data_IF_374860046415
#
_entry.id   IF_374860046415
#
_cell.length_a   1.000
_cell.length_b   1.000
_cell.length_c   1.000
_cell.angle_alpha   90.00
_cell.angle_beta   90.00
_cell.angle_gamma   90.00
#
_symmetry.space_group_name_H-M   'P 1'
#
loop_
_entity.id
_entity.type
_entity.pdbx_description
1 polymer ?
#
# COMPACT_ATOMS: atom_id res chain seq x y z
N UNK A 1 32.76 -5.94 12.38
CA UNK A 1 32.21 -4.91 13.34
C UNK A 1 32.27 -3.79 13.24
N UNK A 2 30.71 -3.67 13.24
CA UNK A 2 29.92 -2.15 12.57
C UNK A 2 29.43 -1.83 13.63
N UNK A 3 30.18 -0.76 14.48
CA UNK A 3 29.72 0.31 15.48
C UNK A 3 28.26 0.75 14.99
N UNK A 4 27.30 -0.05 15.49
CA UNK A 4 26.38 0.80 15.65
C UNK A 4 26.17 2.18 15.88
N UNK A 5 25.98 2.77 15.23
CA UNK A 5 26.07 4.63 15.34
C UNK A 5 24.76 4.76 16.34
N UNK A 6 24.85 4.75 17.75
CA UNK A 6 23.76 4.67 18.62
C UNK A 6 23.83 6.47 18.30
N UNK A 7 22.85 7.01 17.53
CA UNK A 7 21.84 8.44 17.24
C UNK A 7 20.85 8.71 18.29
N UNK A 8 20.95 10.07 18.68
CA UNK A 8 19.86 9.86 19.91
C UNK A 8 18.52 10.10 19.05
N UNK A 9 17.78 9.29 19.75
CA UNK A 9 16.53 9.44 19.06
C UNK A 9 15.90 11.11 19.29
N UNK A 10 15.28 10.98 17.99
CA UNK A 10 14.56 12.28 17.64
C UNK A 10 13.65 12.63 18.47
N UNK A 11 13.65 14.01 19.10
CA UNK A 11 12.62 14.24 20.08
C UNK A 11 10.91 13.66 19.64
N UNK A 12 10.14 13.19 20.47
CA UNK A 12 9.05 12.90 19.79
C UNK A 12 7.95 14.40 19.72
N UNK A 13 7.47 13.95 18.76
CA UNK A 13 6.53 14.86 18.25
C UNK A 13 5.28 15.51 19.13
N UNK A 14 5.06 16.58 19.70
CA UNK A 14 3.51 17.01 20.99
C UNK A 14 2.20 15.96 20.13
N UNK A 15 1.78 15.24 21.15
CA UNK A 15 0.94 14.56 21.16
C UNK A 15 -0.47 15.36 20.87
N UNK A 16 -0.81 16.42 21.28
CA UNK A 16 -1.52 17.55 21.44
C UNK A 16 -0.78 18.89 21.24
N UNK A 17 -0.38 19.07 20.20
CA UNK A 17 -0.17 20.73 19.86
C UNK A 17 -1.39 21.09 19.99
N UNK A 18 -0.79 22.84 20.60
CA UNK A 18 -2.03 23.94 20.59
C UNK A 18 -2.08 24.50 18.92
N UNK A 19 -2.92 24.86 18.51
CA UNK A 19 -3.08 25.88 17.37
C UNK A 19 -1.98 26.56 16.97
N UNK A 20 -1.59 27.40 17.25
CA UNK A 20 0.15 27.88 17.01
C UNK A 20 1.01 27.03 16.88
N UNK A 21 0.91 25.94 17.54
CA UNK A 21 2.45 25.07 17.13
C UNK A 21 1.91 24.72 15.80
N UNK A 22 0.38 23.99 15.38
CA UNK A 22 0.41 23.72 14.52
C UNK A 22 0.31 24.39 12.79
N UNK A 23 0.11 25.61 13.33
CA UNK A 23 -0.05 26.27 12.33
C UNK A 23 1.32 26.86 11.81
N UNK A 24 2.45 26.56 12.96
CA UNK A 24 4.43 26.67 12.42
C UNK A 24 4.60 26.09 12.02
N UNK A 25 4.00 24.20 12.24
CA UNK A 25 4.21 23.03 11.78
C UNK A 25 3.70 22.93 10.05
N UNK A 26 2.61 23.48 9.60
CA UNK A 26 1.85 23.55 8.67
C UNK A 26 3.38 24.74 7.87
N UNK A 27 3.24 25.58 8.31
CA UNK A 27 4.29 26.41 7.19
C UNK A 27 5.81 25.88 7.08
N UNK A 28 5.98 25.11 8.18
CA UNK A 28 7.59 24.59 7.77
C UNK A 28 7.16 23.50 6.69
N UNK A 29 5.97 22.56 6.84
CA UNK A 29 5.97 21.30 5.81
C UNK A 29 5.54 22.17 4.57
N UNK A 30 4.48 23.42 4.44
CA UNK A 30 4.65 23.99 2.94
C UNK A 30 6.17 24.23 2.73
N UNK A 31 6.80 25.14 3.52
CA UNK A 31 7.99 25.19 2.44
C UNK A 31 8.64 24.56 2.57
N UNK A 32 9.23 23.53 3.37
CA UNK A 32 10.44 22.45 3.18
C UNK A 32 9.73 20.89 2.90
N UNK A 33 8.43 20.67 2.33
CA UNK A 33 8.08 19.52 1.81
C UNK A 33 7.19 19.57 0.53
N UNK A 34 6.33 20.70 0.40
CA UNK A 34 5.89 21.19 -1.05
C UNK A 34 6.64 22.15 -1.49
N UNK A 35 7.65 22.75 -1.26
CA UNK A 35 8.46 23.81 -1.66
C UNK A 35 7.70 24.80 -1.91
N UNK A 36 6.78 25.76 -1.19
CA UNK A 36 6.16 26.86 -1.23
C UNK A 36 5.77 27.30 -0.07
N UNK A 37 5.88 29.38 -0.47
CA UNK A 37 5.64 30.26 0.63
C UNK A 37 3.80 30.15 0.49
N UNK A 38 3.29 31.05 1.04
CA UNK A 38 1.55 31.32 1.62
C UNK A 38 1.49 32.52 0.64
N UNK A 39 1.82 33.37 0.07
CA UNK A 39 1.89 33.93 -1.25
C UNK A 39 1.63 33.41 -2.28
N UNK A 40 1.65 32.08 -2.54
CA UNK A 40 1.71 31.24 -4.12
C UNK A 40 1.16 29.97 -3.70
N UNK A 41 0.85 29.31 -2.19
CA UNK A 41 0.66 28.29 -2.12
C UNK A 41 -0.81 28.06 -2.48
N UNK A 42 -1.38 26.96 -3.46
CA UNK A 42 -2.51 26.74 -3.64
C UNK A 42 -3.16 25.76 -2.76
N UNK A 43 -4.78 25.20 -2.83
CA UNK A 43 -5.49 24.79 -1.78
C UNK A 43 -4.89 23.10 -1.79
N UNK A 44 -4.01 22.71 -2.91
CA UNK A 44 -3.93 21.62 -2.92
C UNK A 44 -2.35 21.53 -1.88
N UNK A 45 -2.01 22.88 -1.88
CA UNK A 45 -0.32 22.80 -1.53
C UNK A 45 -0.63 22.56 -0.04
N UNK A 46 -1.71 23.34 0.73
CA UNK A 46 -2.14 22.99 2.29
C UNK A 46 -2.85 21.69 2.63
N UNK A 47 -3.81 21.90 1.69
CA UNK A 47 -3.35 19.93 2.19
C UNK A 47 -2.61 18.82 2.29
N UNK A 48 -1.61 19.00 1.33
CA UNK A 48 -0.84 18.15 1.31
C UNK A 48 0.40 18.29 2.55
N UNK A 49 0.72 19.91 2.32
CA UNK A 49 1.33 20.30 4.06
C UNK A 49 0.32 19.86 5.48
N UNK A 50 -0.52 20.48 5.75
CA UNK A 50 -1.30 19.39 6.49
C UNK A 50 -1.61 17.58 6.69
N UNK A 51 -1.53 17.13 5.68
CA UNK A 51 -1.55 15.75 5.78
C UNK A 51 -0.54 15.54 6.13
N UNK A 52 1.06 15.77 5.72
CA UNK A 52 2.18 15.49 6.17
C UNK A 52 2.76 15.96 7.56
N UNK A 53 2.20 17.06 7.95
CA UNK A 53 2.24 17.30 9.27
C UNK A 53 1.64 16.44 10.35
N UNK A 54 -0.10 16.24 10.05
CA UNK A 54 -0.27 14.91 10.70
C UNK A 54 0.54 13.31 10.97
N UNK A 55 0.91 13.12 9.45
CA UNK A 55 1.46 11.82 9.36
C UNK A 55 2.57 11.89 9.63
N UNK A 56 3.57 12.95 10.15
CA UNK A 56 4.45 12.36 11.12
C UNK A 56 4.41 11.64 12.21
N UNK A 57 3.38 12.88 13.17
CA UNK A 57 2.60 11.65 14.32
C UNK A 57 2.39 10.03 14.32
N UNK A 58 2.01 9.86 12.59
CA UNK A 58 1.25 9.04 12.58
C UNK A 58 2.35 7.84 12.45
N UNK A 59 3.37 8.22 11.93
CA UNK A 59 4.80 7.60 11.91
C UNK A 59 5.53 7.30 13.41
N UNK A 60 5.17 8.14 14.08
CA UNK A 60 5.96 8.08 15.36
C UNK A 60 5.43 6.65 16.06
N UNK A 61 4.20 7.23 16.16
CA UNK A 61 3.04 6.00 16.84
C UNK A 61 2.86 4.33 15.67
N UNK A 62 2.98 4.10 14.52
CA UNK A 62 3.58 3.51 13.55
C UNK A 62 4.80 2.91 13.93
N UNK A 63 5.60 3.25 14.14
CA UNK A 63 7.13 2.96 14.49
C UNK A 63 7.14 2.30 15.99
N UNK A 64 6.22 2.65 16.74
CA UNK A 64 6.38 2.11 17.78
C UNK A 64 5.60 1.01 18.08
N UNK A 65 4.50 1.13 17.72
CA UNK A 65 3.45 -0.13 17.63
C UNK A 65 4.15 -1.15 16.70
N UNK A 66 4.79 -0.84 15.68
CA UNK A 66 5.75 -2.09 15.19
C UNK A 66 6.47 -2.80 15.91
N UNK A 67 7.45 -1.59 16.72
CA UNK A 67 8.61 -2.40 17.60
C UNK A 67 8.04 -3.36 18.66
N UNK A 68 6.98 -2.65 19.18
CA UNK A 68 6.42 -3.32 20.26
C UNK A 68 5.65 -5.05 19.85
N UNK A 69 4.94 -5.06 18.96
CA UNK A 69 4.53 -6.42 18.54
C UNK A 69 5.95 -7.08 18.22
N UNK A 70 6.98 -6.57 17.79
CA UNK A 70 8.05 -7.53 17.39
C UNK A 70 8.70 -7.61 18.60
N UNK A 71 9.12 -7.21 19.69
CA UNK A 71 9.56 -6.87 20.92
C UNK A 71 8.57 -8.31 21.98
N UNK A 72 7.37 -7.88 21.73
CA UNK A 72 6.55 -8.86 22.70
C UNK A 72 6.34 -10.41 21.92
N UNK A 73 6.80 -10.51 20.67
CA UNK A 73 6.42 -11.61 19.85
C UNK A 73 5.00 -11.83 19.72
N UNK A 74 4.45 -10.67 19.06
CA UNK A 74 2.58 -10.77 18.91
C UNK A 74 2.29 -11.64 17.93
N UNK A 75 1.43 -12.53 18.18
CA UNK A 75 0.68 -13.33 16.51
C UNK A 75 -0.21 -12.06 15.93
N UNK A 76 0.38 -12.02 14.47
CA UNK A 76 -0.18 -10.90 13.51
C UNK A 76 -1.59 -11.31 12.43
N UNK A 77 -1.98 -10.55 12.37
CA UNK A 77 -3.02 -10.71 11.54
C UNK A 77 -2.73 -10.58 10.09
N UNK A 78 -2.63 -11.47 8.98
CA UNK A 78 -2.80 -10.85 7.39
C UNK A 78 -3.78 -10.95 6.76
N UNK A 79 -4.56 -9.78 6.86
CA UNK A 79 -5.68 -9.70 5.88
C UNK A 79 -5.86 -9.42 3.74
N UNK A 80 -5.90 -10.34 3.46
CA UNK A 80 -5.28 -10.59 2.04
C UNK A 80 -6.64 -10.25 1.14
N UNK A 81 -6.82 -8.99 0.48
CA UNK A 81 -7.64 -8.82 -0.22
C UNK A 81 -7.61 -7.92 -1.31
N UNK A 82 -8.18 -7.85 -2.42
CA UNK A 82 -8.58 -7.54 -3.75
C UNK A 82 -8.96 -5.97 -3.79
N UNK A 83 -9.49 -5.54 -2.77
CA UNK A 83 -10.36 -4.47 -2.40
C UNK A 83 -9.61 -3.89 -1.02
N UNK A 84 -9.97 -2.34 -1.03
CA UNK A 84 -10.02 -1.78 0.07
C UNK A 84 -10.37 -0.67 -0.25
N UNK A 85 -11.52 0.04 -0.05
CA UNK A 85 -12.41 1.30 0.39
C UNK A 85 -11.89 1.75 1.50
N UNK A 86 -10.65 2.74 1.28
CA UNK A 86 -10.16 3.36 2.17
C UNK A 86 -10.93 4.88 2.39
N UNK A 87 -11.38 5.52 1.33
CA UNK A 87 -11.85 6.69 1.22
C UNK A 87 -10.74 7.84 1.37
N UNK A 88 -10.93 9.04 1.38
CA UNK A 88 -9.91 10.24 1.93
C UNK A 88 -9.89 10.19 3.39
N UNK A 89 -8.67 9.83 3.53
CA UNK A 89 -8.17 9.70 4.78
C UNK A 89 -7.93 10.96 5.90
N UNK A 90 -8.04 11.87 5.56
CA UNK A 90 -7.59 13.20 5.81
C UNK A 90 -8.62 13.17 7.18
N UNK A 91 -9.93 13.36 7.13
CA UNK A 91 -11.01 13.74 8.04
C UNK A 91 -10.60 12.79 9.25
N UNK A 92 -10.45 11.10 8.72
CA UNK A 92 -10.41 9.77 10.06
C UNK A 92 -8.73 9.82 10.20
N UNK A 93 -8.37 10.37 9.89
CA UNK A 93 -6.63 10.61 10.55
C UNK A 93 -6.57 11.93 11.27
N UNK A 94 -7.30 12.63 10.76
CA UNK A 94 -7.03 14.03 11.96
C UNK A 94 -8.11 13.80 13.33
N UNK A 95 -9.25 13.04 12.96
CA UNK A 95 -9.63 12.84 14.24
C UNK A 95 -9.33 11.66 14.98
N UNK A 96 -8.90 10.71 14.70
CA UNK A 96 -8.47 9.50 15.01
C UNK A 96 -7.29 9.81 16.14
N UNK A 97 -6.56 10.97 15.55
CA UNK A 97 -5.29 11.55 16.32
C UNK A 97 -6.30 12.92 17.41
N UNK A 98 -7.04 12.85 17.27
CA UNK A 98 -7.77 14.23 18.15
C UNK A 98 -7.21 15.95 18.20
N UNK A 99 -6.70 15.63 16.30
CA UNK A 99 -5.75 17.17 16.00
C UNK A 99 -7.37 17.94 15.27
N UNK A 100 -8.35 17.40 14.87
CA UNK A 100 -9.18 18.33 13.99
C UNK A 100 -9.79 19.12 14.81
N UNK A 101 -10.01 19.77 15.73
CA UNK A 101 -9.78 21.20 16.08
C UNK A 101 -9.04 22.02 16.40
N UNK A 102 -7.84 21.60 16.79
CA UNK A 102 -6.87 22.48 16.92
C UNK A 102 -6.31 22.66 15.52
N UNK A 103 -6.19 21.57 14.04
CA UNK A 103 -5.81 21.47 12.62
C UNK A 103 -6.83 22.94 12.22
N UNK A 104 -7.98 22.32 12.79
CA UNK A 104 -8.73 23.60 12.09
C UNK A 104 -8.86 25.39 12.40
N UNK A 105 -9.21 25.81 13.77
CA UNK A 105 -8.34 26.46 14.45
C UNK A 105 -6.60 27.16 13.65
N UNK A 106 -5.95 26.30 13.69
CA UNK A 106 -4.29 26.54 12.91
C UNK A 106 -4.56 27.12 11.24
N UNK A 107 -5.13 26.41 11.00
CA UNK A 107 -5.34 26.34 9.51
C UNK A 107 -5.96 28.18 9.08
N UNK A 108 -7.57 28.22 10.48
CA UNK A 108 -8.54 29.40 9.79
C UNK A 108 -7.26 30.69 10.56
N UNK A 109 -6.03 30.77 11.45
CA UNK A 109 -5.41 31.79 11.47
C UNK A 109 -4.68 32.30 10.09
N UNK A 110 -4.22 30.78 9.39
CA UNK A 110 -3.37 31.02 8.16
C UNK A 110 -4.13 31.60 6.95
N UNK A 111 -5.71 31.48 7.24
CA UNK A 111 -6.73 31.99 6.38
C UNK A 111 -7.25 31.19 5.15
N UNK A 112 -7.01 29.80 6.13
CA UNK A 112 -6.84 28.66 5.09
C UNK A 112 -8.50 27.98 5.97
N UNK A 113 -9.62 27.49 4.62
CA UNK A 113 -10.48 26.69 5.75
C UNK A 113 -10.32 25.18 5.29
N UNK A 114 -9.91 24.24 5.96
CA UNK A 114 -10.18 22.82 6.38
C UNK A 114 -11.23 22.11 6.03
N UNK A 115 -12.53 22.33 5.79
CA UNK A 115 -13.28 21.84 5.27
C UNK A 115 -13.03 21.97 3.38
N UNK A 116 -12.83 23.04 3.16
CA UNK A 116 -12.43 23.28 1.76
C UNK A 116 -11.09 22.27 1.21
N UNK A 117 -9.81 22.51 1.78
CA UNK A 117 -8.95 21.40 1.51
C UNK A 117 -9.32 20.29 1.57
N UNK A 118 -10.16 19.48 2.32
CA UNK A 118 -10.36 18.00 2.72
C UNK A 118 -11.27 17.81 1.65
N UNK A 119 -12.10 18.75 1.45
CA UNK A 119 -12.63 18.13 0.17
C UNK A 119 -11.90 17.80 -1.49
N UNK A 120 -10.91 18.21 -1.36
CA UNK A 120 -10.03 18.10 -2.66
C UNK A 120 -9.33 16.89 -2.92
N UNK A 121 -9.33 16.01 -1.28
CA UNK A 121 -8.53 14.97 -1.43
C UNK A 121 -9.52 13.98 -2.47
N UNK A 122 -8.55 13.33 -3.16
CA UNK A 122 -9.32 12.14 -3.71
C UNK A 122 -9.72 11.32 -3.25
N UNK A 123 -10.20 10.17 -3.38
CA UNK A 123 -10.93 9.08 -2.96
C UNK A 123 -9.87 8.09 -3.94
N UNK A 124 -9.07 7.22 -2.67
CA UNK A 124 -7.85 6.50 -2.96
C UNK A 124 -8.93 4.92 -3.77
N UNK A 125 -8.36 4.93 -5.28
CA UNK A 125 -9.33 4.09 -5.98
C UNK A 125 -9.28 2.43 -6.15
N UNK A 126 -9.02 2.01 -4.80
CA UNK A 126 -8.46 0.79 -4.40
C UNK A 126 -9.47 -0.50 -3.98
N UNK A 127 -10.73 -0.22 -4.04
CA UNK A 127 -12.12 -0.96 -4.18
C UNK A 127 -13.19 -0.45 -4.92
N UNK A 128 -14.50 -0.85 -4.76
CA UNK A 128 -15.25 -0.62 -5.79
C UNK A 128 -16.50 -1.01 -4.43
N UNK A 129 -16.49 -2.58 -4.04
CA UNK A 129 -18.07 -2.29 -3.18
C UNK A 129 -18.09 -2.56 -1.78
N UNK A 130 -18.78 -3.26 -0.98
CA UNK A 130 -18.80 -3.51 -0.01
C UNK A 130 -17.84 -4.32 1.19
N UNK A 131 -17.19 -5.41 0.06
CA UNK A 131 -15.92 -6.12 0.12
C UNK A 131 -15.19 -5.33 0.58
N UNK A 132 -14.51 -4.27 -0.13
CA UNK A 132 -13.79 -3.41 -0.12
C UNK A 132 -13.64 -2.40 1.02
N UNK A 133 -14.91 -2.40 1.07
CA UNK A 133 -15.40 -0.79 2.95
C UNK A 133 -15.28 -1.72 4.18
N UNK A 134 -15.97 -3.33 3.58
CA UNK A 134 -15.47 -3.95 4.86
C UNK A 134 -14.02 -4.47 5.42
N UNK A 135 -13.32 -4.18 4.26
CA UNK A 135 -11.76 -4.76 4.06
C UNK A 135 -10.83 -3.51 5.39
N UNK A 136 -11.33 -2.07 4.23
CA UNK A 136 -11.28 -0.90 5.17
C UNK A 136 -11.49 -0.93 6.67
N UNK A 137 -12.42 -1.16 7.08
CA UNK A 137 -13.08 -1.02 8.46
C UNK A 137 -12.47 -2.20 9.39
N UNK A 138 -12.43 -2.95 8.61
CA UNK A 138 -11.75 -4.00 9.50
C UNK A 138 -9.95 -3.68 9.86
N UNK A 139 -9.46 -3.24 8.74
CA UNK A 139 -8.46 -2.45 9.45
C UNK A 139 -7.94 -1.54 10.64
N UNK A 140 -9.09 -0.93 10.25
CA UNK A 140 -9.52 0.43 11.38
C UNK A 140 -9.12 0.18 12.74
N UNK A 141 -10.46 -0.72 12.86
CA UNK A 141 -10.94 -2.00 13.89
C UNK A 141 -10.38 -2.70 14.50
N UNK A 142 -9.47 -3.40 14.00
CA UNK A 142 -7.89 -4.05 14.66
C UNK A 142 -7.29 -2.93 14.54
N UNK A 143 -6.90 -1.54 14.40
CA UNK A 143 -5.98 -0.86 14.88
C UNK A 143 -6.70 0.06 15.89
N UNK A 144 -7.82 0.21 16.25
CA UNK A 144 -8.81 0.53 17.31
C UNK A 144 -8.12 -0.19 18.43
N UNK A 145 -8.91 -1.51 18.83
CA UNK A 145 -8.49 -2.13 19.49
C UNK A 145 -7.26 -3.05 20.04
N UNK A 146 -6.30 -2.53 19.35
CA UNK A 146 -4.70 -3.06 19.43
C UNK A 146 -4.55 -4.41 18.94
N UNK A 147 -5.43 -4.91 17.67
CA UNK A 147 -4.78 -6.25 16.94
C UNK A 147 -3.61 -5.79 16.02
N UNK A 148 -2.44 -6.10 16.07
CA UNK A 148 -1.67 -6.40 15.40
C UNK A 148 -2.01 -7.01 13.89
N UNK A 149 -2.11 -6.01 12.71
CA UNK A 149 -2.40 -6.56 11.43
C UNK A 149 -1.47 -5.76 10.53
N UNK A 150 -1.51 -6.29 9.53
CA UNK A 150 -1.01 -6.03 7.93
C UNK A 150 -2.48 -6.49 7.04
N UNK A 151 -2.81 -5.29 6.08
CA UNK A 151 -3.97 -5.31 5.26
C UNK A 151 -2.87 -5.77 4.20
N UNK A 152 -3.01 -5.95 2.99
CA UNK A 152 -2.28 -6.80 1.69
C UNK A 152 -3.58 -6.00 0.58
N UNK A 153 -2.83 -5.94 -0.44
CA UNK A 153 -3.53 -5.70 -1.79
C UNK A 153 -3.02 -5.40 -2.77
N UNK A 154 -3.62 -5.08 -4.34
CA UNK A 154 -2.95 -4.47 -5.31
C UNK A 154 -3.26 -2.96 -5.20
N UNK A 155 -1.88 -2.28 -5.31
CA UNK A 155 -1.95 -0.65 -5.46
C UNK A 155 -2.80 -0.05 -7.02
N UNK A 156 -3.56 -0.03 -7.45
CA UNK A 156 -4.57 0.28 -8.35
C UNK A 156 -4.01 1.50 -8.90
N UNK A 157 -3.84 1.34 -9.96
CA UNK A 157 -3.33 2.66 -10.67
C UNK A 157 -4.75 3.48 -11.18
N UNK A 158 -5.71 3.22 -11.72
CA UNK A 158 -7.02 3.25 -12.35
C UNK A 158 -8.26 2.99 -11.39
N UNK A 159 -8.45 2.28 -10.27
CA UNK A 159 -9.40 1.84 -9.43
C UNK A 159 -10.02 0.78 -10.60
N UNK A 160 -11.74 1.05 -10.31
CA UNK A 160 -12.67 0.32 -11.30
C UNK A 160 -13.19 1.09 -12.50
N UNK A 161 -13.69 2.03 -12.08
CA UNK A 161 -14.18 3.55 -13.10
C UNK A 161 -14.53 4.45 -12.01
N UNK A 162 -14.60 6.08 -13.29
CA UNK A 162 -14.92 7.26 -12.28
C UNK A 162 -15.73 7.20 -13.58
N UNK A 163 -17.40 7.03 -12.94
CA UNK A 163 -18.80 7.23 -13.72
C UNK A 163 -18.62 9.29 -13.58
N UNK A 164 -19.66 9.29 -14.96
CA UNK A 164 -19.98 10.48 -15.12
C UNK A 164 -21.49 10.10 -16.19
N UNK A 165 -22.09 10.94 -16.02
CA UNK A 165 -22.99 10.81 -16.79
C UNK A 165 -23.08 12.09 -17.97
N UNK A 166 -23.32 11.25 -19.50
CA UNK A 166 -23.51 12.35 -20.34
C UNK A 166 -24.72 11.87 -21.19
N UNK A 167 -25.49 12.54 -21.60
CA UNK A 167 -26.72 12.20 -22.36
C UNK A 167 -27.82 11.41 -21.68
N UNK A 168 -27.53 11.48 -20.26
CA UNK A 168 -28.43 10.48 -19.94
C UNK A 168 -28.34 9.09 -19.81
N UNK A 169 -26.62 8.87 -19.94
CA UNK A 169 -26.49 6.95 -19.72
C UNK A 169 -24.81 7.13 -19.04
N UNK A 170 -24.77 6.20 -18.44
CA UNK A 170 -23.30 6.10 -17.84
C UNK A 170 -22.22 6.17 -19.11
N UNK A 171 -21.25 6.81 -18.53
CA UNK A 171 -19.88 6.95 -19.29
C UNK A 171 -18.69 6.54 -18.25
N UNK A 172 -17.67 5.22 -18.69
CA UNK A 172 -16.87 5.22 -17.24
C UNK A 172 -15.59 5.16 -17.71
N UNK A 173 -14.91 6.74 -17.21
CA UNK A 173 -13.84 6.77 -17.29
C UNK A 173 -12.51 6.62 -16.48
N UNK A 174 -11.25 6.57 -16.67
CA UNK A 174 -10.28 5.86 -15.76
C UNK A 174 -10.31 7.05 -14.50
N UNK A 175 -10.08 6.48 -13.05
CA UNK A 175 -9.59 7.04 -12.04
C UNK A 175 -7.79 7.98 -11.90
N UNK A 176 -7.81 9.14 -11.83
CA UNK A 176 -6.73 10.00 -11.58
C UNK A 176 -5.59 9.80 -10.34
N UNK A 177 -6.22 8.99 -9.52
CA UNK A 177 -6.42 9.70 -8.14
C UNK A 177 -4.60 9.58 -7.45
N UNK A 178 -4.19 9.37 -8.53
CA UNK A 178 -2.16 9.12 -8.68
C UNK A 178 -1.44 9.74 -9.22
N UNK A 179 -2.17 10.73 -10.13
CA UNK A 179 -1.59 11.93 -11.30
C UNK A 179 -0.63 12.23 -10.94
N UNK A 180 -1.07 12.98 -9.29
CA UNK A 180 0.41 13.67 -8.21
C UNK A 180 0.96 13.28 -6.73
N UNK A 181 0.76 11.85 -7.25
CA UNK A 181 1.00 11.04 -5.58
C UNK A 181 0.16 10.94 -4.88
N UNK A 182 0.09 9.85 -3.79
CA UNK A 182 -0.74 9.92 -3.06
C UNK A 182 0.37 10.40 -1.45
N UNK A 183 -0.18 11.17 -0.74
CA UNK A 183 0.73 11.65 0.36
C UNK A 183 -0.02 11.01 1.71
N UNK A 184 -0.16 9.93 1.34
CA UNK A 184 -0.31 9.11 2.85
C UNK A 184 0.79 8.07 2.90
N UNK A 185 0.95 7.61 1.47
CA UNK A 185 2.04 6.25 1.47
C UNK A 185 3.53 6.60 1.12
N UNK A 186 4.10 5.31 1.87
CA UNK A 186 5.72 5.33 2.07
C UNK A 186 6.16 4.33 1.08
N UNK A 187 6.58 4.49 0.02
CA UNK A 187 7.14 3.55 -1.25
C UNK A 187 8.24 2.79 -0.21
N UNK A 188 7.96 1.14 -0.45
CA UNK A 188 9.66 0.43 0.27
C UNK A 188 9.93 -0.73 -0.65
N UNK A 189 11.20 0.32 -1.56
CA UNK A 189 11.95 -0.31 -2.56
C UNK A 189 12.73 -1.88 -2.13
N UNK A 190 12.67 -1.59 -0.40
CA UNK A 190 13.74 -2.92 -0.01
C UNK A 190 12.76 -4.29 0.54
N UNK A 191 11.41 -3.54 -0.27
CA UNK A 191 10.11 -4.90 -0.06
C UNK A 191 9.92 -4.91 -1.68
N UNK A 192 11.02 -5.87 -2.17
CA UNK A 192 10.43 -5.53 -3.63
C UNK A 192 10.76 -7.46 -4.01
N UNK A 193 9.57 -8.34 -4.26
CA UNK A 193 9.93 -9.02 -4.45
C UNK A 193 9.66 -9.91 -6.06
N UNK A 194 10.07 -10.92 -6.71
CA UNK A 194 9.60 -11.13 -7.95
C UNK A 194 8.98 -12.93 -8.15
N UNK A 195 8.13 -12.07 -8.77
CA UNK A 195 6.79 -12.95 -9.35
C UNK A 195 6.64 -13.72 -10.43
N UNK A 196 6.86 -14.76 -11.21
CA UNK A 196 6.93 -15.75 -12.22
C UNK A 196 5.73 -15.67 -12.59
N UNK A 197 5.36 -16.34 -13.77
CA UNK A 197 4.21 -16.46 -14.65
C UNK A 197 5.11 -17.35 -15.85
N UNK A 198 3.86 -18.25 -15.97
CA UNK A 198 4.41 -19.72 -16.78
C UNK A 198 4.90 -20.43 -16.83
N UNK A 199 5.90 -20.76 -17.88
CA UNK A 199 7.35 -21.33 -17.77
C UNK A 199 6.78 -22.92 -17.57
N UNK A 200 7.52 -24.10 -16.66
CA UNK A 200 7.56 -25.39 -16.61
C UNK A 200 7.67 -25.79 -14.58
N UNK A 201 7.56 -27.03 -14.88
CA UNK A 201 8.14 -27.84 -13.60
C UNK A 201 8.95 -29.40 -13.63
N UNK A 202 10.20 -28.60 -12.68
CA UNK A 202 11.11 -29.91 -13.25
C UNK A 202 11.21 -30.86 -11.90
N UNK A 203 11.36 -32.21 -11.81
CA UNK A 203 11.41 -32.96 -10.72
C UNK A 203 12.73 -32.69 -10.64
N UNK A 204 13.28 -32.96 -9.15
CA UNK A 204 14.63 -32.98 -9.15
C UNK A 204 14.75 -34.47 -8.27
N UNK A 205 15.49 -34.95 -7.98
CA UNK A 205 15.37 -36.75 -7.87
C UNK A 205 16.44 -36.53 -7.18
N UNK A 206 16.93 -37.49 -5.78
CA UNK A 206 18.25 -37.74 -5.45
C UNK A 206 18.96 -39.03 -5.44
N UNK A 207 20.19 -38.66 -5.65
CA UNK A 207 21.54 -39.62 -5.71
C UNK A 207 20.71 -40.85 -6.33
N UNK A 208 19.99 -41.48 -4.95
CA UNK A 208 19.10 -42.75 -5.09
C UNK A 208 18.07 -42.97 -5.71
N UNK A 209 17.41 -42.09 -6.49
CA UNK A 209 16.30 -42.37 -7.31
C UNK A 209 15.10 -41.60 -6.80
N UNK A 210 15.10 -41.36 -5.40
CA UNK A 210 14.22 -40.66 -4.81
C UNK A 210 13.85 -39.55 -5.54
N UNK A 211 12.02 -39.08 -5.63
CA UNK A 211 11.78 -37.86 -5.82
C UNK A 211 11.68 -36.90 -4.62
N UNK A 212 12.88 -35.99 -4.65
CA UNK A 212 13.17 -35.07 -3.34
C UNK A 212 12.12 -33.69 -3.60
N UNK A 213 11.81 -33.13 -4.46
CA UNK A 213 11.27 -32.24 -4.69
C UNK A 213 10.83 -31.47 -6.50
N UNK A 214 9.69 -30.91 -6.43
CA UNK A 214 9.46 -30.16 -7.71
C UNK A 214 9.90 -28.46 -7.46
N UNK A 215 10.49 -28.35 -9.02
CA UNK A 215 11.07 -26.61 -8.99
C UNK A 215 10.69 -26.16 -10.24
N UNK A 216 9.53 -25.43 -10.14
CA UNK A 216 9.30 -24.52 -11.29
C UNK A 216 9.87 -23.13 -11.70
N UNK A 217 10.23 -23.34 -12.55
CA UNK A 217 10.85 -22.34 -13.57
C UNK A 217 10.20 -21.34 -14.10
N UNK A 218 9.11 -19.88 -14.24
CA UNK A 218 8.95 -19.29 -14.68
C UNK A 218 9.51 -18.71 -15.88
N UNK A 219 8.61 -18.30 -16.99
CA UNK A 219 9.34 -17.90 -18.24
C UNK A 219 9.13 -16.18 -18.18
N UNK A 220 8.30 -15.77 -17.67
CA UNK A 220 7.87 -14.18 -17.20
C UNK A 220 8.03 -13.72 -15.57
N UNK A 221 8.73 -12.57 -15.69
CA UNK A 221 9.28 -12.41 -14.12
C UNK A 221 8.44 -10.63 -14.29
N UNK A 222 8.22 -10.04 -12.87
CA UNK A 222 7.41 -9.04 -12.81
C UNK A 222 7.94 -8.88 -11.10
N UNK A 223 8.57 -7.62 -10.59
CA UNK A 223 8.55 -7.36 -9.39
C UNK A 223 7.18 -6.60 -9.02
N UNK A 224 7.33 -6.97 -7.50
CA UNK A 224 5.95 -6.56 -6.33
C UNK A 224 6.72 -5.32 -5.72
N UNK A 225 6.26 -4.22 -5.76
CA UNK A 225 7.11 -3.24 -5.50
C UNK A 225 5.96 -2.83 -4.01
N UNK A 226 6.34 -2.76 -2.74
CA UNK A 226 5.43 -2.51 -1.68
C UNK A 226 5.32 -0.80 -1.52
N UNK A 227 4.29 -0.36 -1.53
CA UNK A 227 3.80 0.70 -1.10
C UNK A 227 3.14 0.67 0.50
N UNK A 228 3.63 1.44 1.63
CA UNK A 228 2.64 1.38 2.75
C UNK A 228 1.94 2.37 3.13
N UNK A 229 0.50 2.35 3.47
CA UNK A 229 -0.18 3.29 4.27
C UNK A 229 -0.34 2.87 5.60
N UNK A 230 -0.80 3.79 6.23
CA UNK A 230 -0.74 3.79 7.80
C UNK A 230 -1.90 3.41 7.83
N UNK A 231 -3.04 3.12 8.62
CA UNK A 231 -4.48 3.03 9.13
C UNK A 231 -4.39 3.35 10.82
N UNK A 232 -4.75 4.47 11.05
CA UNK A 232 -4.88 4.83 12.64
C UNK A 232 -5.96 4.44 12.83
N UNK A 233 -5.66 3.75 14.35
CA UNK A 233 -6.84 3.29 15.24
C UNK A 233 -7.59 4.56 15.86
N UNK A 234 -8.49 4.65 16.52
CA UNK A 234 -9.21 6.01 17.40
C UNK A 234 -8.70 5.70 18.31
N UNK A 235 -8.12 7.10 18.78
CA UNK A 235 -7.44 7.91 19.75
C UNK A 235 -5.68 7.37 19.53
N UNK A 236 -5.20 7.23 17.82
CA UNK A 236 -3.61 6.49 17.62
C UNK A 236 -3.76 5.41 18.60
N UNK A 237 -4.64 4.57 19.41
CA UNK A 237 -4.31 3.31 20.14
C UNK A 237 -3.15 2.53 19.31
N UNK A 238 -3.56 2.40 18.13
CA UNK A 238 -2.46 1.64 17.48
C UNK A 238 -2.49 2.33 15.91
N UNK A 239 -1.42 2.18 15.36
CA UNK A 239 -1.41 1.85 13.99
C UNK A 239 -1.07 0.77 13.07
N UNK A 240 -2.37 0.43 12.43
CA UNK A 240 -1.53 -0.63 11.69
C UNK A 240 -1.00 -0.81 10.38
N UNK A 241 -0.71 -1.32 9.32
CA UNK A 241 -0.17 -1.18 7.63
C UNK A 241 -1.11 -1.71 6.95
N UNK A 242 -1.37 -1.01 5.50
CA UNK A 242 -2.07 -1.18 4.77
C UNK A 242 -0.87 -1.23 3.73
N UNK A 243 -0.29 -2.60 3.64
CA UNK A 243 0.48 -2.71 1.92
C UNK A 243 0.05 -3.24 0.51
N UNK A 244 0.28 -1.99 -0.28
CA UNK A 244 -0.11 -2.56 -1.34
C UNK A 244 0.93 -2.68 -2.53
N UNK A 245 0.76 -3.81 -3.36
CA UNK A 245 1.61 -3.97 -4.12
C UNK A 245 1.41 -3.34 -5.85
N UNK A 246 2.54 -2.92 -6.34
CA UNK A 246 2.95 -2.44 -7.71
C UNK A 246 3.33 -3.26 -8.62
N UNK A 247 2.86 -3.30 -9.49
CA UNK A 247 3.94 -4.27 -10.73
C UNK A 247 4.67 -3.28 -11.15
N UNK A 248 5.79 -3.85 -11.60
CA UNK A 248 7.27 -2.90 -11.97
C UNK A 248 7.89 -4.25 -12.76
N UNK A 249 8.09 -3.54 -14.01
CA UNK A 249 9.07 -4.92 -14.97
C UNK A 249 10.42 -4.70 -14.33
N UNK A 250 11.20 -6.15 -14.76
CA UNK A 250 12.36 -6.20 -14.03
C UNK A 250 13.89 -5.34 -15.01
N UNK A 251 13.21 -5.42 -16.48
CA UNK A 251 13.71 -4.59 -17.51
C UNK A 251 12.43 -3.45 -18.22
N UNK A 252 12.71 -2.18 -17.81
CA UNK A 252 11.77 -1.33 -18.24
C UNK A 252 11.91 -0.98 -19.69
N UNK A 253 13.10 -1.34 -20.18
CA UNK A 253 12.87 -1.06 -21.78
C UNK A 253 14.13 -1.70 -22.73
N UNK A 254 13.31 -2.41 -23.68
CA UNK A 254 14.48 -3.32 -24.16
C UNK A 254 15.30 -2.32 -25.45
N UNK A 255 16.36 -1.77 -25.25
CA UNK A 255 16.90 -0.90 -25.28
C UNK A 255 17.25 -1.42 -26.90
N UNK A 256 17.56 -2.41 -27.35
CA UNK A 256 17.92 -3.12 -28.86
C UNK A 256 16.80 -2.80 -29.63
N UNK A 257 15.46 -3.04 -29.32
CA UNK A 257 14.41 -2.85 -30.16
C UNK A 257 13.79 -1.34 -30.31
N UNK A 258 13.96 -0.86 -29.40
CA UNK A 258 14.15 0.63 -29.40
C UNK A 258 15.23 1.65 -30.43
N UNK A 259 15.72 1.31 -30.38
CA UNK A 259 16.68 1.88 -31.11
C UNK A 259 16.64 1.12 -33.04
N UNK A 260 16.06 0.27 -32.73
CA UNK A 260 15.69 -0.24 -34.35
C UNK A 260 14.13 -0.03 -34.63
N UNK A 261 13.66 1.16 -33.63
CA UNK A 261 12.53 2.12 -34.29
C UNK A 261 11.36 1.16 -33.18
N UNK A 262 11.26 0.07 -32.94
CA UNK A 262 10.16 -0.78 -32.60
C UNK A 262 9.51 -0.18 -31.06
N UNK A 263 9.37 0.70 -30.75
CA UNK A 263 8.99 1.70 -29.91
C UNK A 263 8.19 0.83 -28.65
N UNK A 264 7.04 0.03 -29.12
CA UNK A 264 5.99 -0.69 -28.93
C UNK A 264 6.40 -1.83 -28.24
N UNK A 265 6.93 -2.65 -29.07
CA UNK A 265 7.50 -3.81 -28.46
C UNK A 265 8.66 -3.43 -27.55
N UNK A 266 9.64 -2.97 -27.72
CA UNK A 266 10.26 -2.02 -26.87
C UNK A 266 10.17 -1.99 -24.83
N UNK A 267 8.84 -1.91 -25.53
CA UNK A 267 7.86 -1.68 -24.50
C UNK A 267 6.98 -2.50 -23.21
N UNK A 268 7.05 -3.54 -24.42
CA UNK A 268 6.44 -4.69 -23.98
C UNK A 268 5.99 -5.41 -22.75
N UNK A 269 7.25 -5.31 -21.65
CA UNK A 269 7.71 -5.99 -20.22
C UNK A 269 6.84 -4.81 -19.41
N UNK A 270 7.23 -3.40 -19.26
CA UNK A 270 6.59 -2.66 -18.71
C UNK A 270 5.04 -2.68 -18.74
N UNK A 271 4.07 -2.77 -19.76
CA UNK A 271 2.69 -3.28 -20.01
C UNK A 271 2.47 -4.44 -19.52
N UNK A 272 3.16 -4.86 -19.47
CA UNK A 272 2.67 -6.34 -18.57
C UNK A 272 2.54 -6.42 -17.01
N UNK A 273 3.46 -5.60 -16.80
CA UNK A 273 3.57 -5.06 -15.44
C UNK A 273 2.71 -4.35 -15.12
N UNK A 274 2.33 -3.25 -15.52
CA UNK A 274 1.85 -1.62 -15.65
C UNK A 274 -0.01 -2.91 -15.49
N UNK A 275 -0.22 -3.48 -16.13
CA UNK A 275 -1.28 -4.20 -16.36
C UNK A 275 -2.07 -4.69 -15.01
N UNK A 276 -0.79 -5.47 -14.51
CA UNK A 276 -0.72 -6.28 -13.11
C UNK A 276 -1.91 -5.51 -11.93
N UNK A 277 -1.30 -3.94 -11.92
CA UNK A 277 -1.48 -3.01 -10.95
C UNK A 277 -2.53 -1.89 -11.36
N UNK A 278 -3.22 -2.27 -12.79
CA UNK A 278 -3.81 -0.95 -13.07
C UNK A 278 -4.99 -0.35 -12.94
N UNK A 279 -5.83 -1.45 -13.18
CA UNK A 279 -7.33 -1.94 -13.30
C UNK A 279 -8.26 -3.04 -12.49
N UNK A 280 -9.13 -2.53 -11.53
CA UNK A 280 -9.59 -3.36 -10.60
C UNK A 280 -10.58 -4.35 -11.16
N UNK A 281 -10.75 -5.82 -11.19
CA UNK A 281 -11.58 -6.14 -12.13
C UNK A 281 -11.68 -5.93 -13.28
N UNK A 282 -10.54 -6.59 -13.97
CA UNK A 282 -10.64 -6.28 -15.34
C UNK A 282 -11.81 -7.57 -16.23
N UNK A 283 -12.08 -6.90 -16.77
CA UNK A 283 -13.32 -7.56 -17.78
C UNK A 283 -12.79 -9.25 -18.44
N UNK A 284 -13.43 -10.32 -17.86
CA UNK A 284 -13.23 -11.08 -17.83
C UNK A 284 -13.72 -12.50 -18.63
N UNK A 285 -14.34 -11.48 -19.80
CA UNK A 285 -15.54 -12.62 -20.73
C UNK A 285 -14.82 -12.90 -22.21
N UNK A 286 -13.27 -12.84 -21.85
CA UNK A 286 -12.54 -13.22 -23.07
C UNK A 286 -11.36 -13.94 -22.27
N UNK A 287 -10.64 -14.52 -22.96
CA UNK A 287 -9.22 -15.37 -22.25
C UNK A 287 -8.42 -14.71 -22.24
N UNK A 288 -7.68 -13.71 -22.59
CA UNK A 288 -6.74 -12.66 -22.07
C UNK A 288 -7.07 -12.08 -20.55
N UNK A 289 -8.54 -11.69 -20.60
CA UNK A 289 -8.96 -10.86 -19.42
C UNK A 289 -9.43 -11.82 -18.01
N UNK A 290 -9.56 -13.34 -18.54
CA UNK A 290 -9.68 -14.32 -17.26
C UNK A 290 -8.21 -14.35 -17.02
N UNK A 291 -7.00 -14.38 -17.79
CA UNK A 291 -5.43 -14.64 -17.22
C UNK A 291 -5.17 -13.93 -16.64
N UNK A 292 -5.83 -12.50 -16.80
CA UNK A 292 -4.99 -11.21 -16.45
C UNK A 292 -5.32 -11.47 -15.03
N UNK A 293 -7.41 -11.52 -14.88
CA UNK A 293 -7.76 -11.74 -13.09
C UNK A 293 -6.86 -13.31 -12.46
N UNK A 294 -6.45 -13.98 -13.26
CA UNK A 294 -5.92 -14.99 -12.76
C UNK A 294 -3.93 -14.44 -11.95
N UNK A 295 -3.83 -14.11 -13.11
CA UNK A 295 -2.06 -12.91 -12.73
C UNK A 295 -2.38 -12.25 -11.30
N UNK A 296 -2.99 -11.51 -11.66
CA UNK A 296 -3.27 -10.62 -10.69
C UNK A 296 -3.71 -11.17 -8.93
N UNK A 297 -4.89 -12.46 -8.84
CA UNK A 297 -4.94 -12.89 -8.04
C UNK A 297 -3.18 -13.77 -7.25
N UNK A 298 -2.97 -14.08 -8.63
CA UNK A 298 -1.54 -14.71 -8.20
C UNK A 298 -0.22 -13.70 -7.36
N UNK A 299 -0.24 -12.33 -8.34
CA UNK A 299 0.38 -11.57 -8.24
C UNK A 299 0.44 -10.81 -6.44
N UNK A 300 -0.25 -10.37 -6.57
CA UNK A 300 -0.50 -10.29 -5.06
C UNK A 300 -0.24 -11.58 -3.58
N UNK A 301 -1.15 -12.02 -4.12
CA UNK A 301 -1.12 -13.70 -3.12
C UNK A 301 0.50 -13.62 -3.01
N UNK A 302 1.28 -13.96 -3.98
CA UNK A 302 2.35 -14.91 -3.80
C UNK A 302 3.60 -13.70 -2.92
N UNK A 303 3.45 -12.29 -3.75
CA UNK A 303 4.03 -11.41 -3.11
C UNK A 303 4.23 -10.82 -1.17
N UNK A 304 2.41 -10.71 -0.91
CA UNK A 304 1.90 -10.68 -0.05
C UNK A 304 2.84 -12.22 1.31
N UNK A 305 2.67 -13.66 0.88
CA UNK A 305 3.28 -14.37 1.39
C UNK A 305 4.90 -14.27 1.65
N UNK A 306 5.52 -14.21 0.32
CA UNK A 306 6.89 -14.26 0.06
C UNK A 306 7.51 -12.81 1.49
N UNK A 307 6.46 -12.18 1.90
CA UNK A 307 7.07 -11.04 2.48
C UNK A 307 6.18 -11.60 4.25
N UNK A 308 5.38 -11.98 4.00
CA UNK A 308 4.62 -12.78 5.99
C UNK A 308 6.10 -13.80 6.13
N UNK A 309 6.79 -14.49 5.03
CA UNK A 309 7.23 -15.46 5.18
C UNK A 309 9.01 -14.73 5.72
N UNK A 310 9.59 -14.41 4.72
CA UNK A 310 10.27 -13.24 4.66
C UNK A 310 10.43 -12.44 6.42
N UNK A 311 9.58 -12.37 7.22
CA UNK A 311 9.13 -11.34 8.26
C UNK A 311 9.48 -12.54 9.28
N UNK A 312 8.71 -13.10 8.99
CA UNK A 312 8.55 -15.10 10.09
C UNK A 312 10.14 -15.02 10.02
N UNK A 313 11.27 -16.02 9.02
CA UNK A 313 12.09 -16.44 8.71
C UNK A 313 13.33 -15.36 9.84
N UNK A 314 12.95 -14.61 9.10
CA UNK A 314 13.67 -12.67 9.98
C UNK A 314 14.31 -12.88 11.52
N UNK A 315 12.87 -13.11 12.35
CA UNK A 315 12.38 -12.68 13.29
C UNK A 315 12.34 -14.61 14.02
N UNK A 316 12.66 -15.56 13.85
CA UNK A 316 12.16 -16.64 14.46
C UNK A 316 13.58 -17.86 13.83
N UNK A 317 13.68 -17.52 12.29
CA UNK A 317 14.94 -18.27 11.78
C UNK A 317 14.04 -19.80 11.64
N UNK A 318 12.91 -20.13 11.64
CA UNK A 318 12.19 -21.02 10.98
C UNK A 318 10.91 -20.98 10.81
N UNK A 319 10.28 -21.52 10.03
CA UNK A 319 8.81 -21.85 9.46
C UNK A 319 7.95 -22.78 10.77
N UNK A 320 8.51 -23.45 11.73
CA UNK A 320 7.83 -24.12 12.58
C UNK A 320 6.73 -23.87 13.01
N UNK A 321 7.14 -22.18 13.77
CA UNK A 321 6.07 -21.53 14.03
C UNK A 321 5.39 -20.39 13.54
N UNK A 322 5.02 -20.54 12.26
CA UNK A 322 4.47 -19.67 11.63
C UNK A 322 2.74 -19.54 12.02
N UNK A 323 1.96 -21.18 12.71
CA UNK A 323 1.08 -20.94 12.37
C UNK A 323 0.62 -20.08 13.91
N UNK A 324 1.94 -20.37 14.76
CA UNK A 324 1.41 -19.92 16.14
C UNK A 324 1.70 -17.85 16.40
N UNK A 325 2.58 -17.44 15.38
CA UNK A 325 2.47 -15.78 15.13
C UNK A 325 2.17 -15.43 13.60
N UNK A 326 1.36 -15.75 12.87
CA UNK A 326 0.72 -15.35 12.04
C UNK A 326 -0.60 -16.07 11.62
N UNK A 327 -1.82 -15.29 11.66
CA UNK A 327 -3.02 -15.54 11.31
C UNK A 327 -3.42 -14.85 9.18
N UNK A 328 -3.53 -15.34 8.58
CA UNK A 328 -3.85 -14.96 7.26
C UNK A 328 -5.08 -15.41 7.12
N UNK A 329 -5.92 -14.40 6.47
CA UNK A 329 -6.92 -14.40 6.58
C UNK A 329 -7.46 -13.85 4.53
N UNK A 330 -8.31 -14.99 4.16
CA UNK A 330 -8.63 -14.75 2.82
C UNK A 330 -9.72 -14.16 2.31
N UNK A 331 -9.56 -12.66 2.16
CA UNK A 331 -11.35 -12.17 2.05
C UNK A 331 -11.71 -12.62 0.47
N UNK A 332 -12.70 -13.39 0.62
CA UNK A 332 -13.64 -13.91 -0.48
C UNK A 332 -12.56 -15.28 -1.40
N UNK A 333 -13.03 -15.59 -2.28
CA UNK A 333 -12.23 -16.84 -3.07
C UNK A 333 -11.31 -16.39 -3.58
N UNK A 334 -10.67 -15.20 -3.99
CA UNK A 334 -9.72 -14.15 -4.77
C UNK A 334 -8.33 -14.61 -4.35
N UNK A 335 -7.69 -14.58 -3.05
CA UNK A 335 -6.70 -14.91 -2.40
C UNK A 335 -6.84 -16.38 -2.56
N UNK A 336 -7.60 -17.15 -2.70
CA UNK A 336 -7.51 -18.84 -2.45
C UNK A 336 -6.27 -19.67 -2.71
N UNK A 337 -5.39 -19.41 -4.04
CA UNK A 337 -4.00 -19.44 -4.62
C UNK A 337 -2.87 -19.07 -3.87
N UNK A 338 -3.42 -18.43 -2.66
CA UNK A 338 -2.31 -18.19 -1.08
C UNK A 338 -2.00 -19.96 -0.78
N UNK A 339 -3.12 -20.67 -0.82
CA UNK A 339 -3.07 -21.78 -0.34
C UNK A 339 -1.82 -22.83 -0.36
N UNK A 340 -2.46 -22.82 -2.04
CA UNK A 340 -1.05 -23.95 -2.61
C UNK A 340 0.30 -23.14 -2.92
N UNK A 341 0.11 -21.75 -2.85
CA UNK A 341 1.39 -20.69 -2.97
C UNK A 341 2.13 -20.68 -1.74
N UNK A 342 1.72 -21.05 -0.70
CA UNK A 342 2.46 -21.58 0.85
C UNK A 342 2.78 -23.08 0.67
N UNK A 343 2.48 -23.64 0.27
CA UNK A 343 3.17 -25.46 0.57
C UNK A 343 4.14 -25.51 0.01
#
# INVERSE_FOLDING_TARGET
MTSAMTSEPLPPLLENPDPKTLAREVLVALKYRVGKDTTVATQYDWLTASIKVVRDRIVDRWMQATKEAYDQKEKRVYYLSLEFLIGRLMRDAFSNLGLMDNMREALSSLGVDLDLIAALEPDAALGNGGLGRLAACFMESMATVDIPAHGYGIRYANGMFRQEIHDGWQVELPETWLDHGNPWEFERRERSFEVGFGGSVESITSKDGRLERHVWKPTEHVLAVAYDTPVVGWRANRVNTLRLWSGMPVDPILLDKFNAGDHIGALAESNKADALSRVLYPADSHKAGQELRLRQEYFFSTASLQDIVQRHLSQYGDLKSLPDKAAIHLNDTHPAIAVPELM
#
